data_IF_123489702124
#
_entry.id   IF_123489702124
#
_cell.length_a   1.000
_cell.length_b   1.000
_cell.length_c   1.000
_cell.angle_alpha   90.00
_cell.angle_beta   90.00
_cell.angle_gamma   90.00
#
_symmetry.space_group_name_H-M   'P 1'
#
loop_
_entity.id
_entity.type
_entity.pdbx_description
1 polymer ?
#
# COMPACT_ATOMS: atom_id res chain seq x y z
N UNK A 1 7.44 -25.20 -9.83
CA UNK A 1 8.10 -24.28 -9.15
C UNK A 1 8.41 -24.35 -8.04
N UNK A 2 9.84 -23.80 -7.98
CA UNK A 2 10.16 -24.23 -6.56
C UNK A 2 10.51 -23.35 -5.29
N UNK A 3 9.58 -22.95 -4.60
CA UNK A 3 9.61 -21.59 -3.67
C UNK A 3 11.18 -22.52 -2.67
N UNK A 4 11.35 -21.65 -2.69
CA UNK A 4 12.44 -21.33 -0.95
C UNK A 4 12.23 -20.96 -0.09
N UNK A 5 12.12 -22.61 1.14
CA UNK A 5 11.97 -21.81 2.19
C UNK A 5 12.61 -20.41 2.41
N UNK A 6 12.25 -19.43 3.77
CA UNK A 6 12.41 -18.35 3.69
C UNK A 6 13.64 -18.92 4.77
N UNK A 7 14.63 -18.16 4.86
CA UNK A 7 16.10 -18.50 6.15
C UNK A 7 15.78 -17.68 7.14
N UNK A 8 16.23 -17.91 8.01
CA UNK A 8 16.30 -17.53 9.54
C UNK A 8 17.27 -16.26 9.30
N UNK A 9 17.93 -15.49 8.43
CA UNK A 9 18.17 -14.46 8.53
C UNK A 9 17.12 -13.79 7.63
N UNK A 10 16.35 -14.27 6.83
CA UNK A 10 14.82 -13.51 6.10
C UNK A 10 13.79 -13.26 7.59
N UNK A 11 13.56 -14.34 8.52
CA UNK A 11 12.78 -14.41 9.35
C UNK A 11 13.26 -13.21 10.71
N UNK A 12 14.81 -12.97 10.89
CA UNK A 12 15.50 -12.50 11.66
C UNK A 12 15.06 -10.67 11.58
N UNK A 13 15.75 -10.43 9.90
CA UNK A 13 15.25 -9.50 9.18
C UNK A 13 13.92 -8.89 9.39
N UNK A 14 12.40 -9.56 8.74
CA UNK A 14 11.56 -9.62 9.25
C UNK A 14 11.49 -9.04 10.43
N UNK A 15 11.66 -9.95 11.71
CA UNK A 15 11.44 -9.51 13.23
C UNK A 15 11.58 -8.15 13.49
N UNK A 16 13.16 -7.91 13.17
CA UNK A 16 13.80 -6.73 12.99
C UNK A 16 13.31 -5.62 12.92
N UNK A 17 12.51 -5.57 11.59
CA UNK A 17 11.72 -4.51 10.98
C UNK A 17 10.37 -4.35 11.94
N UNK A 18 9.89 -5.25 12.53
CA UNK A 18 8.54 -5.33 12.72
C UNK A 18 8.72 -4.41 14.55
N UNK A 19 10.03 -5.11 15.30
CA UNK A 19 10.55 -4.52 16.78
C UNK A 19 10.76 -2.52 16.00
N UNK A 20 11.58 -2.31 15.34
CA UNK A 20 11.82 -1.21 14.78
C UNK A 20 10.66 -0.12 14.30
N UNK A 21 9.50 -0.79 14.40
CA UNK A 21 8.66 0.01 13.96
C UNK A 21 8.18 0.23 14.86
N UNK A 22 7.23 -0.96 16.09
CA UNK A 22 6.55 -0.86 17.35
C UNK A 22 7.42 0.19 18.13
N UNK A 23 8.90 0.33 18.15
CA UNK A 23 9.50 0.86 19.02
C UNK A 23 9.36 2.16 18.51
N UNK A 24 9.87 2.44 17.16
CA UNK A 24 9.56 3.94 17.02
C UNK A 24 8.70 4.83 17.64
N UNK A 25 7.30 3.81 16.69
CA UNK A 25 5.76 4.30 16.75
C UNK A 25 5.45 4.47 18.37
N UNK A 26 5.88 3.53 18.98
CA UNK A 26 5.51 3.76 20.61
C UNK A 26 6.18 4.84 21.74
N UNK A 27 7.34 4.79 21.12
CA UNK A 27 8.51 6.10 21.56
C UNK A 27 7.61 7.33 21.79
N UNK A 28 7.40 7.28 19.87
CA UNK A 28 6.23 8.58 19.80
C UNK A 28 5.30 8.86 20.44
N UNK A 29 4.44 7.83 20.27
CA UNK A 29 3.26 7.58 21.48
C UNK A 29 3.48 8.14 22.37
N UNK A 30 4.67 7.44 23.71
CA UNK A 30 4.24 7.92 24.78
C UNK A 30 4.95 9.76 24.92
N UNK A 31 5.89 9.63 23.83
CA UNK A 31 5.96 11.26 23.95
C UNK A 31 5.32 12.37 23.80
N UNK A 32 4.16 12.12 23.41
CA UNK A 32 2.93 12.88 23.26
C UNK A 32 1.56 12.39 23.88
N UNK A 33 1.69 11.80 25.41
CA UNK A 33 0.84 11.23 25.83
C UNK A 33 -0.47 10.89 25.40
N UNK A 34 -0.47 10.13 24.05
CA UNK A 34 -1.41 8.79 24.16
C UNK A 34 -2.33 8.22 24.27
N UNK A 35 -0.84 6.99 25.37
CA UNK A 35 -1.56 6.06 25.71
C UNK A 35 -2.22 6.51 26.62
N UNK A 36 -3.08 7.58 27.49
CA UNK A 36 -3.91 7.72 28.39
C UNK A 36 -5.47 7.72 28.08
N UNK A 37 -5.67 7.48 26.66
CA UNK A 37 -6.70 7.67 25.88
C UNK A 37 -6.83 6.07 25.48
N UNK A 38 -6.37 5.02 25.44
CA UNK A 38 -6.29 3.50 24.98
C UNK A 38 -6.17 2.46 26.22
N UNK A 39 -7.09 1.69 26.01
CA UNK A 39 -7.16 0.42 26.74
C UNK A 39 -6.13 -0.38 26.80
N UNK A 40 -5.75 -0.69 27.69
CA UNK A 40 -4.49 -1.85 27.48
C UNK A 40 -4.48 -3.00 26.31
N UNK A 41 -5.60 -3.39 26.05
CA UNK A 41 -6.41 -4.20 24.81
C UNK A 41 -5.91 -3.68 23.76
N UNK A 42 -6.23 -2.59 23.33
CA UNK A 42 -5.76 -1.39 21.85
C UNK A 42 -4.63 -1.65 21.66
N UNK A 43 -3.65 -0.80 22.69
CA UNK A 43 -2.20 -1.00 22.48
C UNK A 43 -1.58 -2.27 22.29
N UNK A 44 -1.90 -3.47 22.76
CA UNK A 44 -1.82 -4.90 22.26
C UNK A 44 -1.99 -4.87 20.90
N UNK A 45 -3.27 -4.98 20.89
CA UNK A 45 -3.83 -4.87 19.01
C UNK A 45 -2.29 -4.00 18.18
N UNK A 46 -2.89 -3.04 18.71
CA UNK A 46 -1.72 -1.80 17.97
C UNK A 46 -0.44 -2.63 17.57
N UNK A 47 0.46 -2.72 19.09
CA UNK A 47 2.02 -3.52 18.69
C UNK A 47 1.89 -4.77 17.86
N UNK A 48 0.61 -5.73 17.94
CA UNK A 48 1.15 -6.58 16.80
C UNK A 48 0.84 -5.97 15.37
N UNK A 49 -0.48 -5.08 15.01
CA UNK A 49 -0.57 -4.10 13.84
C UNK A 49 0.85 -3.77 13.42
N UNK A 50 1.39 -3.25 14.26
CA UNK A 50 2.82 -2.21 13.70
C UNK A 50 3.64 -2.94 13.58
N UNK A 51 4.01 -4.33 14.61
CA UNK A 51 5.14 -5.26 14.07
C UNK A 51 4.64 -5.80 12.98
N UNK A 52 3.35 -6.18 12.07
CA UNK A 52 3.26 -6.65 11.19
C UNK A 52 3.27 -6.13 10.05
N UNK A 53 3.26 -4.61 10.11
CA UNK A 53 3.54 -3.57 9.49
C UNK A 53 5.30 -3.66 8.60
N UNK A 54 5.59 -3.67 9.52
CA UNK A 54 7.18 -3.10 9.10
C UNK A 54 7.77 -4.84 8.80
N UNK A 55 7.48 -6.01 9.97
CA UNK A 55 7.84 -6.99 9.54
C UNK A 55 7.51 -7.99 8.20
N UNK A 56 6.24 -7.42 7.55
CA UNK A 56 5.63 -7.85 6.33
C UNK A 56 6.84 -7.37 5.47
N UNK A 57 6.67 -6.08 5.29
CA UNK A 57 7.66 -5.16 4.16
C UNK A 57 9.00 -5.73 4.41
N UNK A 58 9.75 -5.57 5.03
CA UNK A 58 10.78 -6.16 5.33
C UNK A 58 11.14 -7.72 4.76
N UNK A 59 10.23 -8.29 5.49
CA UNK A 59 9.89 -9.59 4.86
C UNK A 59 9.67 -9.91 3.51
N UNK A 60 8.96 -9.25 2.85
CA UNK A 60 8.75 -8.68 1.62
C UNK A 60 10.02 -8.76 0.49
N UNK A 61 10.40 -7.61 1.29
CA UNK A 61 11.68 -7.06 0.28
C UNK A 61 12.87 -8.28 0.73
N UNK A 62 13.32 -8.70 1.77
CA UNK A 62 14.50 -9.88 1.99
C UNK A 62 14.53 -11.19 1.30
N UNK A 63 13.11 -11.61 1.32
CA UNK A 63 12.67 -12.79 0.94
C UNK A 63 12.51 -12.74 -0.69
N UNK A 64 11.66 -11.61 -1.13
CA UNK A 64 11.97 -11.37 -2.74
C UNK A 64 12.80 -10.79 -3.56
N UNK A 65 13.91 -9.77 -2.71
CA UNK A 65 14.44 -8.72 -3.25
C UNK A 65 13.73 -7.63 -3.80
N UNK A 66 13.02 -7.48 -3.71
CA UNK A 66 12.25 -6.32 -4.03
C UNK A 66 12.88 -5.32 -3.42
N UNK A 67 12.66 -4.13 -3.35
CA UNK A 67 13.01 -2.65 -2.75
C UNK A 67 12.17 -1.65 -2.69
N UNK A 68 10.55 -1.65 -2.77
CA UNK A 68 9.83 -0.85 -2.93
C UNK A 68 9.10 -1.31 -1.50
N UNK A 69 8.74 -2.42 -0.91
CA UNK A 69 8.15 -2.26 0.33
C UNK A 69 8.79 -1.41 1.11
N UNK A 70 10.03 -2.39 1.76
CA UNK A 70 10.94 -1.87 2.68
C UNK A 70 11.28 -0.62 2.66
N UNK A 71 11.23 0.52 1.27
CA UNK A 71 11.68 1.84 1.05
C UNK A 71 10.25 2.42 1.63
N UNK A 72 9.44 2.13 1.13
CA UNK A 72 8.09 2.64 1.48
C UNK A 72 8.02 2.90 2.47
N UNK A 73 7.88 1.66 3.65
CA UNK A 73 7.61 1.43 4.98
C UNK A 73 8.47 2.14 5.67
N UNK A 74 9.53 2.61 5.63
CA UNK A 74 10.81 3.24 5.53
C UNK A 74 10.14 4.95 5.65
N UNK A 75 10.35 5.01 4.14
CA UNK A 75 9.43 6.39 3.90
C UNK A 75 8.31 7.14 4.99
N UNK A 76 7.36 5.86 4.87
CA UNK A 76 6.80 6.02 5.55
C UNK A 76 6.74 6.65 7.00
N UNK A 77 7.46 5.74 7.67
CA UNK A 77 7.93 5.53 9.28
C UNK A 77 8.13 7.20 9.53
N UNK A 78 9.33 7.09 8.52
CA UNK A 78 10.55 8.64 8.86
C UNK A 78 9.88 9.64 8.16
N UNK A 79 9.38 9.49 7.74
CA UNK A 79 8.09 10.79 7.46
C UNK A 79 6.98 11.04 8.84
N UNK A 80 6.68 10.40 9.51
CA UNK A 80 5.91 10.13 10.47
C UNK A 80 6.78 10.64 11.82
N UNK A 81 7.29 10.17 11.57
CA UNK A 81 8.67 10.42 12.89
C UNK A 81 8.92 11.94 13.03
N UNK A 82 9.18 12.41 11.02
CA UNK A 82 10.01 13.89 11.02
C UNK A 82 8.97 14.70 11.57
N UNK A 83 7.26 14.87 10.94
CA UNK A 83 6.43 15.58 10.98
C UNK A 83 6.43 15.30 12.28
N UNK A 84 5.80 14.28 13.19
CA UNK A 84 5.37 13.96 14.67
C UNK A 84 6.50 15.31 15.70
N UNK A 85 7.74 15.25 14.87
CA UNK A 85 8.90 15.46 15.88
C UNK A 85 9.48 17.35 15.65
N UNK A 86 8.58 17.45 14.46
CA UNK A 86 8.61 18.94 14.00
C UNK A 86 7.68 19.99 13.92
N UNK A 87 6.34 19.54 13.94
CA UNK A 87 5.26 19.93 14.61
C UNK A 87 5.23 20.10 15.73
N UNK A 88 3.74 20.88 16.70
CA UNK A 88 3.86 21.40 17.97
C UNK A 88 3.47 20.00 18.40
N UNK A 89 3.41 19.49 19.87
CA UNK A 89 2.98 18.67 20.40
C UNK A 89 1.07 18.85 20.60
N UNK A 90 0.46 17.76 20.31
CA UNK A 90 -1.09 17.81 20.32
C UNK A 90 -1.60 18.50 21.74
N UNK A 91 -2.13 19.30 22.13
CA UNK A 91 -2.65 19.74 23.70
C UNK A 91 -4.01 18.98 24.19
N UNK A 92 -3.99 18.37 25.13
CA UNK A 92 -4.51 17.30 25.28
C UNK A 92 -5.77 18.39 26.59
N UNK A 93 -6.90 18.05 26.32
CA UNK A 93 -8.26 18.93 27.17
C UNK A 93 -9.37 17.64 27.42
N UNK A 94 -10.18 18.07 28.09
CA UNK A 94 -11.64 17.72 28.43
C UNK A 94 -12.68 18.80 28.03
N UNK A 95 -13.79 18.09 27.19
CA UNK A 95 -14.99 18.61 27.18
C UNK A 95 -16.40 17.65 27.09
N UNK A 96 -17.21 18.24 28.10
CA UNK A 96 -18.09 17.50 28.47
C UNK A 96 -17.83 16.10 28.85
N UNK A 97 -16.98 15.41 29.49
CA UNK A 97 -16.38 14.29 30.03
C UNK A 97 -15.76 13.79 28.66
N UNK A 98 -15.23 14.00 27.83
CA UNK A 98 -14.89 13.81 26.92
C UNK A 98 -13.59 14.78 26.34
N UNK A 99 -12.14 13.51 26.08
CA UNK A 99 -11.15 14.37 25.56
C UNK A 99 -11.20 14.50 24.21
N UNK A 100 -10.57 15.90 24.41
CA UNK A 100 -10.40 16.65 23.26
C UNK A 100 -9.26 16.51 22.78
N UNK A 101 -8.53 17.24 21.37
CA UNK A 101 -7.40 16.78 21.21
C UNK A 101 -7.00 18.08 20.12
N UNK A 102 -6.29 18.92 20.40
CA UNK A 102 -6.57 20.18 19.44
C UNK A 102 -4.89 20.08 19.84
N UNK A 103 -4.88 19.95 17.82
CA UNK A 103 -3.01 19.77 17.16
C UNK A 103 -3.04 18.53 16.38
N UNK A 104 -2.19 18.72 15.73
CA UNK A 104 -1.83 17.21 14.78
C UNK A 104 -1.16 15.94 15.54
N UNK A 105 -1.49 14.71 15.06
CA UNK A 105 -2.03 13.70 15.80
C UNK A 105 -1.41 12.47 14.83
N UNK A 106 0.09 12.85 14.46
CA UNK A 106 0.90 12.13 12.93
C UNK A 106 0.75 11.05 13.19
N UNK A 107 1.27 10.29 14.57
CA UNK A 107 2.11 9.31 15.09
C UNK A 107 0.81 8.41 14.86
N UNK A 108 -0.25 8.94 15.64
CA UNK A 108 -1.45 8.24 15.97
C UNK A 108 -2.57 7.73 14.65
N UNK A 109 -2.31 8.86 13.92
CA UNK A 109 -3.13 8.85 12.52
C UNK A 109 -2.47 7.26 11.84
N UNK A 110 -1.10 7.75 11.81
CA UNK A 110 -0.02 6.76 11.13
C UNK A 110 -0.30 5.06 11.47
N UNK A 111 -0.41 5.05 13.16
CA UNK A 111 -0.61 3.64 13.99
C UNK A 111 -1.61 3.06 13.28
N UNK A 112 -2.59 4.50 13.67
CA UNK A 112 -4.34 3.27 13.72
C UNK A 112 -4.51 2.86 12.29
N UNK A 113 -4.47 3.44 11.15
CA UNK A 113 -4.08 3.20 9.55
C UNK A 113 -3.28 2.08 9.02
N UNK A 114 -2.47 1.07 9.93
CA UNK A 114 -1.64 0.63 9.98
C UNK A 114 -2.29 -0.60 8.86
N UNK A 115 -3.54 -0.96 8.14
CA UNK A 115 -3.80 -2.03 7.00
C UNK A 115 -3.38 -0.52 5.72
N UNK A 116 -3.61 0.84 5.97
CA UNK A 116 -3.30 1.47 4.95
C UNK A 116 -2.07 1.17 3.72
N UNK A 117 -0.98 1.15 5.33
CA UNK A 117 0.88 1.11 5.03
C UNK A 117 0.68 -0.61 4.61
N UNK A 118 0.31 -1.12 5.30
CA UNK A 118 0.48 -2.79 4.61
C UNK A 118 -0.40 -2.89 3.31
N UNK A 119 -1.31 -2.34 2.97
CA UNK A 119 -1.73 -2.71 1.90
C UNK A 119 -0.64 -2.06 0.89
N UNK A 120 -0.40 -0.28 0.89
CA UNK A 120 0.41 0.17 0.06
C UNK A 120 1.86 -0.24 -0.34
N UNK A 121 2.53 -1.10 0.70
CA UNK A 121 4.01 -1.41 0.79
C UNK A 121 3.86 -2.74 0.05
N UNK A 122 2.73 -3.36 0.11
CA UNK A 122 2.46 -4.94 -0.55
C UNK A 122 2.34 -4.65 -2.09
N UNK A 123 1.31 -3.61 -2.07
CA UNK A 123 0.61 -2.98 -3.63
C UNK A 123 1.60 -2.39 -4.33
N UNK A 124 3.40 -1.83 -4.02
CA UNK A 124 3.71 -1.13 -5.00
C UNK A 124 4.85 -2.35 -4.71
N UNK A 125 4.96 -3.11 -4.39
CA UNK A 125 5.90 -4.23 -4.21
C UNK A 125 5.92 -5.35 -5.73
N UNK A 126 4.64 -5.33 -5.84
CA UNK A 126 3.80 -6.15 -7.10
C UNK A 126 4.24 -5.15 -8.09
N UNK A 127 4.23 -3.90 -7.94
CA UNK A 127 4.06 -3.30 -9.27
C UNK A 127 5.63 -2.96 -9.43
N UNK A 128 6.70 -2.96 -8.26
CA UNK A 128 8.49 -3.06 -8.92
C UNK A 128 8.40 -4.54 -9.43
N UNK A 129 7.26 -6.08 -8.77
CA UNK A 129 7.82 -6.83 -9.76
C UNK A 129 7.45 -6.81 -10.89
N UNK A 130 6.15 -6.22 -11.51
CA UNK A 130 5.93 -6.46 -12.61
C UNK A 130 6.79 -5.60 -13.35
N UNK A 131 7.48 -4.39 -13.09
CA UNK A 131 8.21 -3.39 -13.83
C UNK A 131 9.83 -3.75 -14.26
N UNK A 132 10.14 -4.37 -12.57
CA UNK A 132 11.39 -5.26 -12.96
C UNK A 132 11.47 -6.40 -13.98
N UNK A 133 10.40 -7.46 -13.61
CA UNK A 133 10.61 -8.67 -14.26
C UNK A 133 10.36 -8.29 -15.79
N UNK A 134 9.38 -7.49 -15.58
CA UNK A 134 8.48 -6.88 -17.62
C UNK A 134 9.64 -6.17 -18.32
N UNK A 135 10.78 -5.57 -17.64
CA UNK A 135 11.32 -4.51 -18.43
C UNK A 135 12.99 -4.40 -18.40
N UNK A 136 13.63 -6.10 -17.76
CA UNK A 136 14.45 -6.71 -17.47
C UNK A 136 15.59 -5.86 -16.58
N UNK A 137 15.17 -4.78 -15.97
CA UNK A 137 15.41 -4.25 -14.74
C UNK A 137 16.25 -5.00 -13.63
N UNK A 138 17.13 -5.56 -13.31
CA UNK A 138 18.02 -6.21 -12.40
C UNK A 138 17.56 -7.41 -12.07
N UNK A 139 16.32 -8.26 -13.24
CA UNK A 139 16.30 -9.27 -13.27
C UNK A 139 16.21 -10.51 -12.41
N UNK A 140 18.09 -10.88 -12.54
CA UNK A 140 19.63 -11.60 -11.56
C UNK A 140 18.98 -11.58 -10.22
N UNK A 141 19.10 -10.42 -10.05
CA UNK A 141 18.57 -10.08 -8.24
C UNK A 141 17.33 -10.49 -7.65
N UNK A 142 16.36 -11.16 -8.43
CA UNK A 142 14.85 -11.16 -7.64
C UNK A 142 14.85 -12.64 -7.38
N UNK A 143 14.52 -13.59 -6.44
CA UNK A 143 14.31 -14.32 -6.14
C UNK A 143 12.66 -14.97 -5.82
N UNK A 144 12.20 -16.02 -5.37
CA UNK A 144 10.99 -16.57 -4.86
C UNK A 144 9.92 -15.76 -5.42
N UNK A 145 9.92 -15.88 -7.04
CA UNK A 145 8.86 -14.56 -7.34
C UNK A 145 8.79 -15.48 -8.71
N UNK A 146 7.28 -15.73 -9.04
CA UNK A 146 6.40 -16.29 -10.00
C UNK A 146 7.35 -15.48 -11.69
N UNK A 147 7.36 -16.43 -12.43
CA UNK A 147 7.84 -16.21 -13.80
C UNK A 147 6.73 -15.32 -14.67
N UNK A 148 6.97 -14.51 -15.68
CA UNK A 148 6.08 -13.37 -16.30
C UNK A 148 5.74 -14.49 -18.12
N UNK A 149 4.75 -14.74 -18.32
CA UNK A 149 3.48 -13.56 -17.87
C UNK A 149 3.19 -15.20 -17.53
N UNK A 150 2.38 -14.74 -16.05
CA UNK A 150 1.48 -15.80 -15.48
C UNK A 150 0.25 -16.28 -16.16
N UNK A 151 0.12 -17.10 -15.32
CA UNK A 151 -1.16 -18.46 -15.60
C UNK A 151 -2.33 -16.97 -15.75
N UNK A 152 -3.89 -17.18 -16.65
CA UNK A 152 -4.72 -16.67 -16.58
C UNK A 152 -5.54 -16.36 -14.77
N UNK A 153 -5.44 -17.47 -14.70
CA UNK A 153 -5.56 -17.88 -13.40
C UNK A 153 -4.81 -16.89 -12.11
N UNK A 154 -3.36 -17.13 -12.36
CA UNK A 154 -2.92 -16.29 -11.42
C UNK A 154 -3.11 -14.96 -11.63
N UNK A 155 -2.92 -14.55 -12.89
CA UNK A 155 -3.25 -12.93 -13.34
C UNK A 155 -4.14 -12.33 -12.21
N UNK A 156 -5.16 -13.33 -12.31
CA UNK A 156 -7.00 -12.71 -11.89
C UNK A 156 -6.68 -13.19 -9.91
N UNK A 157 -6.18 -13.54 -10.08
CA UNK A 157 -5.49 -13.97 -8.18
C UNK A 157 -4.98 -12.90 -7.40
N UNK A 158 -3.85 -12.42 -8.31
CA UNK A 158 -2.90 -11.90 -8.10
C UNK A 158 -3.65 -10.01 -8.10
N UNK A 159 -4.14 -10.24 -9.33
CA UNK A 159 -4.49 -8.69 -9.85
C UNK A 159 -5.69 -8.22 -8.79
N UNK A 160 -6.74 -9.57 -8.39
CA UNK A 160 -7.94 -9.36 -7.33
C UNK A 160 -7.63 -9.07 -5.92
N UNK A 161 -6.57 -10.25 -5.87
CA UNK A 161 -6.12 -9.77 -4.44
C UNK A 161 -5.25 -8.86 -3.60
N UNK A 162 -4.64 -8.16 -4.89
CA UNK A 162 -3.95 -7.12 -4.26
C UNK A 162 -4.75 -5.69 -4.35
N UNK A 163 -5.42 -5.73 -5.25
CA UNK A 163 -6.39 -4.83 -5.42
C UNK A 163 -7.66 -4.61 -4.04
N UNK A 164 -7.98 -6.32 -4.18
CA UNK A 164 -9.14 -6.08 -2.93
C UNK A 164 -8.07 -5.64 -1.33
N UNK A 165 -6.96 -5.93 -1.05
CA UNK A 165 -5.89 -5.54 0.06
C UNK A 165 -6.02 -3.90 0.44
N UNK A 166 -5.73 -3.24 -1.12
CA UNK A 166 -6.44 -1.32 -1.54
C UNK A 166 -7.49 -1.61 -0.99
N UNK A 167 -8.58 -2.03 -1.43
CA UNK A 167 -10.00 -2.01 -1.06
C UNK A 167 -10.38 -1.52 0.13
N UNK A 168 -9.99 -2.76 0.59
CA UNK A 168 -10.35 -3.19 2.55
C UNK A 168 -9.43 -2.38 3.05
N UNK A 169 -8.68 -1.71 2.47
CA UNK A 169 -7.71 -0.88 3.53
C UNK A 169 -8.36 0.64 3.55
N UNK A 170 -8.35 1.07 1.87
CA UNK A 170 -9.82 2.28 1.78
C UNK A 170 -10.97 2.20 2.63
N UNK A 171 -11.59 0.76 2.93
CA UNK A 171 -13.22 0.90 3.53
C UNK A 171 -12.60 1.03 4.89
N UNK A 172 -11.88 0.55 5.50
CA UNK A 172 -11.33 0.57 6.73
C UNK A 172 -11.51 1.93 7.30
N UNK A 173 -10.63 2.54 6.04
CA UNK A 173 -10.09 4.22 5.96
C UNK A 173 -11.01 5.43 6.17
N UNK A 174 -12.11 5.04 5.62
CA UNK A 174 -13.18 5.68 5.53
C UNK A 174 -14.88 5.17 6.56
N UNK A 175 -14.41 3.92 7.27
CA UNK A 175 -15.25 3.81 8.38
C UNK A 175 -14.80 4.63 9.98
N UNK A 176 -13.36 4.30 9.88
CA UNK A 176 -12.71 5.17 11.02
C UNK A 176 -13.16 6.76 10.21
N UNK A 177 -13.01 7.27 9.53
CA UNK A 177 -13.35 8.66 9.16
C UNK A 177 -14.86 9.17 9.61
N UNK A 178 -15.24 8.09 9.81
CA UNK A 178 -16.80 8.36 10.08
C UNK A 178 -18.12 8.25 9.58
N UNK A 179 -18.01 7.54 8.21
CA UNK A 179 -18.90 7.05 7.76
C UNK A 179 -19.95 5.96 8.43
N UNK A 180 -21.09 6.05 8.28
CA UNK A 180 -21.64 5.29 9.03
C UNK A 180 -22.60 3.92 8.71
N UNK A 181 -22.59 3.94 7.13
CA UNK A 181 -23.36 3.19 6.37
C UNK A 181 -22.53 1.93 5.81
N UNK A 182 -22.77 0.67 5.82
CA UNK A 182 -22.00 -0.27 5.26
C UNK A 182 -22.10 -0.65 3.81
N UNK A 183 -23.32 0.03 3.34
CA UNK A 183 -23.55 -0.42 1.70
C UNK A 183 -22.66 0.93 1.12
N UNK A 184 -21.91 1.61 1.97
CA UNK A 184 -21.44 3.25 0.81
C UNK A 184 -19.84 2.51 1.34
N UNK A 185 -19.58 1.86 2.95
CA UNK A 185 -18.40 1.24 2.80
C UNK A 185 -18.03 0.19 1.76
N UNK A 186 -19.24 -0.59 1.82
CA UNK A 186 -19.04 -1.71 0.49
C UNK A 186 -18.73 -1.32 -0.81
N UNK A 187 -19.42 -0.22 -1.39
CA UNK A 187 -19.06 0.49 -2.40
C UNK A 187 -17.95 1.34 -2.21
N UNK A 188 -17.25 1.81 -1.72
CA UNK A 188 -15.64 2.07 -1.99
C UNK A 188 -14.71 1.20 -2.03
N UNK A 189 -15.46 0.28 -1.17
CA UNK A 189 -13.88 -1.06 -1.35
C UNK A 189 -14.32 -1.46 -2.47
N UNK A 190 -15.35 -1.77 -3.47
CA UNK A 190 -15.14 -2.13 -4.61
C UNK A 190 -14.70 -1.23 -5.70
N UNK A 191 -15.18 0.41 -5.33
CA UNK A 191 -14.95 1.30 -6.50
C UNK A 191 -12.71 1.14 -6.07
N UNK A 192 -12.54 1.12 -4.79
CA UNK A 192 -10.96 1.45 -4.09
C UNK A 192 -10.19 -0.28 -4.70
N UNK A 193 -10.82 -1.07 -4.97
CA UNK A 193 -10.34 -2.54 -5.56
C UNK A 193 -10.23 -2.46 -7.29
N UNK A 194 -11.31 -1.85 -7.84
CA UNK A 194 -10.72 -1.58 -9.43
C UNK A 194 -10.30 -0.50 -9.62
N UNK A 195 -10.03 0.55 -9.36
CA UNK A 195 -8.94 1.63 -9.25
C UNK A 195 -7.57 1.27 -9.49
N UNK A 196 -7.44 0.44 -8.20
CA UNK A 196 -5.65 -0.55 -7.73
C UNK A 196 -5.90 -1.83 -8.99
N UNK A 197 -6.80 -2.78 -9.39
CA UNK A 197 -6.58 -3.83 -9.98
C UNK A 197 -6.43 -3.23 -11.46
N UNK A 198 -6.72 -2.14 -12.14
CA UNK A 198 -6.58 -2.07 -13.57
C UNK A 198 -5.13 -1.67 -13.91
N UNK A 199 -4.39 -0.87 -13.28
CA UNK A 199 -3.18 -0.79 -13.31
C UNK A 199 -2.28 -2.08 -13.45
N UNK A 200 -2.86 -2.75 -11.93
CA UNK A 200 -2.12 -4.12 -11.82
C UNK A 200 -2.02 -4.85 -13.11
N UNK A 201 -3.49 -5.36 -13.85
CA UNK A 201 -3.95 -5.83 -14.60
C UNK A 201 -3.22 -5.55 -16.35
N UNK A 202 -2.77 -4.02 -16.03
CA UNK A 202 -2.42 -3.78 -17.08
C UNK A 202 -0.79 -3.97 -17.40
N UNK A 203 -0.20 -3.87 -16.05
CA UNK A 203 0.96 -4.33 -16.12
C UNK A 203 1.41 -5.68 -16.19
N UNK A 204 0.93 -6.59 -15.61
CA UNK A 204 1.32 -7.98 -15.19
C UNK A 204 0.75 -8.31 -16.69
N UNK A 205 0.11 -8.37 -17.16
CA UNK A 205 -0.67 -9.18 -18.27
C UNK A 205 0.28 -8.43 -19.81
N UNK A 206 0.13 -7.02 -20.01
CA UNK A 206 0.93 -6.62 -21.00
C UNK A 206 1.87 -5.39 -20.92
N UNK A 207 2.51 -5.40 -19.43
CA UNK A 207 3.82 -4.69 -19.53
C UNK A 207 3.48 -3.11 -19.59
N UNK A 208 2.32 -2.75 -19.65
CA UNK A 208 1.48 -1.30 -19.87
C UNK A 208 1.61 -0.79 -18.64
N UNK A 209 2.51 1.21 -18.89
CA UNK A 209 2.50 1.76 -17.70
C UNK A 209 2.56 2.85 -17.71
N UNK A 210 2.08 2.92 -18.31
CA UNK A 210 0.94 4.41 -18.66
C UNK A 210 -0.24 4.58 -17.57
N UNK A 211 -0.43 3.11 -17.13
CA UNK A 211 -1.92 2.86 -16.29
C UNK A 211 -1.05 3.14 -14.65
N UNK A 212 -0.02 2.89 -14.82
CA UNK A 212 0.67 2.57 -13.36
C UNK A 212 1.05 4.03 -12.96
N UNK A 213 1.58 4.52 -13.99
CA UNK A 213 2.50 6.37 -13.89
C UNK A 213 0.90 6.99 -13.67
N UNK A 214 -0.23 6.71 -14.15
CA UNK A 214 -1.45 7.73 -14.13
C UNK A 214 -2.18 7.11 -12.15
N UNK A 215 -1.80 5.85 -11.48
CA UNK A 215 -2.45 5.63 -10.73
C UNK A 215 -1.83 6.23 -9.77
N UNK A 216 -0.42 7.14 -9.62
CA UNK A 216 0.36 7.61 -8.65
C UNK A 216 -1.15 8.61 -7.87
N UNK A 217 -1.87 9.65 -8.18
CA UNK A 217 -2.49 10.15 -7.49
C UNK A 217 -3.63 9.32 -6.48
N UNK A 218 -3.32 8.28 -6.26
CA UNK A 218 -4.50 7.17 -5.54
C UNK A 218 -4.06 6.92 -4.33
N UNK A 219 -2.56 6.73 -3.75
CA UNK A 219 -1.84 6.18 -2.76
C UNK A 219 -1.40 7.52 -1.99
N UNK A 220 -1.51 8.51 -3.12
CA UNK A 220 -1.38 10.15 -2.30
C UNK A 220 -2.50 9.89 -1.89
N UNK A 221 -3.58 10.43 -2.51
CA UNK A 221 -4.90 10.71 -1.57
C UNK A 221 -5.39 9.81 -0.45
N UNK A 222 -4.75 8.65 -0.63
CA UNK A 222 -4.81 7.99 1.01
C UNK A 222 -4.42 8.12 1.86
N UNK A 223 -2.98 8.79 1.53
CA UNK A 223 -1.51 8.85 2.58
C UNK A 223 -2.19 10.54 3.26
N UNK A 224 -3.30 11.22 2.18
CA UNK A 224 -3.66 12.48 2.24
C UNK A 224 -4.40 12.62 3.07
N UNK A 225 -5.49 11.32 3.33
CA UNK A 225 -6.45 10.83 4.02
C UNK A 225 -6.12 10.27 5.46
N UNK A 226 -4.72 9.70 5.49
CA UNK A 226 -4.13 9.42 6.40
C UNK A 226 -3.98 10.39 7.89
N UNK A 227 -3.35 11.68 7.14
CA UNK A 227 -2.96 13.01 7.81
C UNK A 227 -3.60 14.32 7.65
N UNK A 228 -4.30 14.57 6.82
CA UNK A 228 -4.71 15.73 6.28
C UNK A 228 -6.17 16.18 6.85
N UNK A 229 -6.73 15.14 6.22
CA UNK A 229 -8.48 15.00 6.37
C UNK A 229 -9.40 14.75 7.71
N UNK A 230 -10.12 15.86 8.28
CA UNK A 230 -10.99 15.39 8.80
C UNK A 230 -12.26 15.62 8.17
N UNK A 231 -12.31 16.04 6.76
CA UNK A 231 -13.93 15.84 6.64
C UNK A 231 -14.09 14.31 6.13
N UNK A 232 -15.50 14.50 5.55
CA UNK A 232 -16.19 13.22 5.04
C UNK A 232 -15.40 12.67 3.33
N UNK A 233 -15.34 11.22 3.48
CA UNK A 233 -14.31 10.76 2.32
C UNK A 233 -14.78 10.56 1.09
N UNK A 234 -15.94 11.58 0.52
CA UNK A 234 -17.01 11.87 -0.17
C UNK A 234 -15.82 11.10 -1.81
N UNK A 235 -14.44 12.35 -2.07
CA UNK A 235 -14.16 12.16 -2.98
C UNK A 235 -13.17 10.53 -3.46
N UNK A 236 -13.16 9.82 -2.46
CA UNK A 236 -12.77 8.27 -2.53
C UNK A 236 -13.66 7.79 -3.76
N UNK A 237 -15.23 8.39 -3.77
CA UNK A 237 -16.15 7.77 -4.51
C UNK A 237 -15.37 8.13 -6.12
N UNK A 238 -14.93 9.08 -6.37
CA UNK A 238 -14.17 9.62 -7.09
C UNK A 238 -13.17 8.06 -8.30
N UNK A 239 -12.74 6.95 -7.33
CA UNK A 239 -11.90 6.15 -7.58
C UNK A 239 -12.83 5.29 -8.98
N UNK A 240 -14.07 4.84 -8.74
CA UNK A 240 -14.43 4.82 -10.01
C UNK A 240 -14.55 5.68 -11.23
N UNK A 241 -15.13 6.39 -11.16
CA UNK A 241 -14.49 6.98 -12.27
C UNK A 241 -13.14 7.11 -12.58
N UNK A 242 -12.12 7.33 -11.75
CA UNK A 242 -10.47 6.90 -11.93
C UNK A 242 -10.07 5.78 -12.86
N UNK A 243 -10.82 4.93 -12.38
CA UNK A 243 -10.96 2.91 -12.79
C UNK A 243 -11.15 3.15 -14.11
N UNK A 244 -12.31 3.76 -14.61
CA UNK A 244 -12.23 4.11 -16.02
C UNK A 244 -11.42 4.64 -16.92
N UNK A 245 -10.97 5.68 -16.13
CA UNK A 245 -9.89 6.80 -16.67
C UNK A 245 -8.38 6.40 -16.49
N UNK A 246 -8.02 5.03 -15.99
CA UNK A 246 -6.97 3.98 -15.77
C UNK A 246 -7.28 3.12 -16.95
N UNK A 247 -8.44 2.72 -17.38
CA UNK A 247 -8.72 1.86 -18.11
C UNK A 247 -8.54 2.52 -19.57
N UNK A 248 -8.89 3.32 -20.41
CA UNK A 248 -8.58 3.97 -21.39
C UNK A 248 -7.54 4.23 -21.71
N UNK A 249 -6.31 4.70 -20.83
CA UNK A 249 -5.28 5.28 -20.64
C UNK A 249 -4.57 3.83 -21.05
N UNK A 250 -4.48 2.44 -20.45
CA UNK A 250 -4.36 1.34 -20.99
C UNK A 250 -4.84 1.17 -22.31
N UNK A 251 -6.14 1.37 -23.02
CA UNK A 251 -6.32 1.17 -24.11
C UNK A 251 -5.63 2.09 -25.01
N UNK A 252 -5.64 3.00 -24.72
CA UNK A 252 -4.37 3.78 -25.56
C UNK A 252 -3.02 3.86 -25.53
N UNK A 253 -2.49 3.27 -24.55
CA UNK A 253 -0.78 2.92 -24.77
C UNK A 253 -1.02 1.68 -25.14
N UNK A 254 -1.77 0.61 -25.43
CA UNK A 254 -2.05 -0.44 -25.72
C UNK A 254 -2.42 -0.03 -27.61
N UNK A 255 -3.27 1.00 -28.20
CA UNK A 255 -3.29 1.18 -29.25
C UNK A 255 -1.74 2.04 -29.90
N UNK A 256 -1.23 2.79 -29.29
CA UNK A 256 -0.14 3.55 -29.90
C UNK A 256 1.27 2.69 -29.98
N UNK A 257 1.21 1.44 -28.88
CA UNK A 257 2.25 0.16 -29.06
C UNK A 257 2.02 -0.62 -30.38
N UNK A 258 0.81 -0.70 -30.83
CA UNK A 258 0.25 -2.10 -31.80
C UNK A 258 0.88 -1.02 -32.70
N UNK A 259 0.33 0.16 -33.09
CA UNK A 259 1.08 1.06 -34.18
C UNK A 259 2.11 1.41 -34.15
N UNK A 260 3.11 1.44 -33.55
CA UNK A 260 4.77 1.54 -33.57
C UNK A 260 5.53 0.27 -33.61
N UNK A 261 4.75 -0.97 -33.45
CA UNK A 261 5.80 -1.97 -33.34
C UNK A 261 5.30 -3.45 -34.30
N UNK A 262 4.01 -2.85 -35.09
CA UNK A 262 3.40 -4.09 -35.71
C UNK A 262 3.26 -5.21 -35.35
N UNK A 263 3.50 -5.68 -34.00
CA UNK A 263 3.48 -6.85 -33.36
C UNK A 263 2.65 -6.15 -32.13
N UNK A 264 1.02 -7.17 -31.79
CA UNK A 264 0.61 -7.60 -30.50
C UNK A 264 0.57 -6.63 -29.80
N UNK A 265 0.26 -5.40 -29.26
CA UNK A 265 0.00 -4.62 -28.17
C UNK A 265 0.89 -5.16 -27.10
N UNK A 266 1.76 -4.71 -26.88
CA UNK A 266 2.66 -5.25 -25.70
C UNK A 266 2.86 -6.80 -25.04
N UNK A 267 3.80 -7.58 -25.48
CA UNK A 267 3.78 -8.35 -23.98
C UNK A 267 5.34 -8.12 -23.76
N UNK A 268 5.61 -8.34 -22.72
CA UNK A 268 7.53 -8.20 -22.13
C UNK A 268 8.40 -8.05 -23.05
N UNK A 269 8.96 -7.70 -23.43
CA UNK A 269 10.17 -7.59 -24.64
C UNK A 269 11.06 -8.32 -23.78
N UNK A 270 11.10 -9.87 -23.85
CA UNK A 270 12.14 -10.42 -24.14
C UNK A 270 12.05 -11.96 -24.55
N UNK A 271 12.26 -12.33 -25.46
CA UNK A 271 13.71 -12.91 -25.93
C UNK A 271 14.43 -14.47 -25.66
N UNK A 272 13.75 -15.34 -26.02
CA UNK A 272 13.83 -16.63 -26.29
C UNK A 272 13.46 -17.60 -27.48
N UNK A 273 13.70 -16.90 -28.74
CA UNK A 273 13.50 -17.27 -29.89
C UNK A 273 14.90 -17.40 -30.92
N UNK A 274 15.92 -17.36 -30.07
CA UNK A 274 17.03 -18.19 -31.42
C UNK A 274 17.37 -18.83 -30.60
#
# INVERSE_FOLDING_TARGET
MYWSRPTATTLALAAVGGLVNVAVVFTLYVRAAYPILESTGDIAVLAVALFAVGATAVFASAYTRLLTPALGWIAALAGTAYYELTTPMPDWGELDGHVIVEGPTHVASYANTWYVWLALALFVGVLEFGIRRGYGLGEQSLRNLPDLPLSRADLARTVVGFGALVGVATMLLTIRSGLPHLETALAIAVLATAVAAVPLAALLARGMVLPTMLFVPVPYLLIYEVFVTTDSPVHILLFGPYAVVLALAWALEALLRSRLRGWDGGRFTDHNAA
#
